data_IF_700851495567
#
_entry.id   IF_700851495567
#
_cell.length_a   1.000
_cell.length_b   1.000
_cell.length_c   1.000
_cell.angle_alpha   90.00
_cell.angle_beta   90.00
_cell.angle_gamma   90.00
#
_symmetry.space_group_name_H-M   'P 1'
#
loop_
_entity.id
_entity.type
_entity.pdbx_description
1 polymer ?
#
# COMPACT_ATOMS: atom_id res chain seq x y z
N UNK A 1 9.21 34.96 -19.19
CA UNK A 1 8.85 35.95 -18.65
C UNK A 1 8.35 36.31 -17.49
N UNK A 2 7.93 35.21 -16.38
CA UNK A 2 7.44 35.64 -15.00
C UNK A 2 9.15 35.44 -14.51
N UNK A 3 9.76 34.74 -14.67
CA UNK A 3 11.05 34.70 -14.18
C UNK A 3 11.86 36.21 -14.44
N UNK A 4 11.44 36.66 -15.54
CA UNK A 4 12.79 38.23 -16.02
C UNK A 4 12.00 38.84 -15.00
N UNK A 5 10.55 39.02 -15.17
CA UNK A 5 10.11 40.67 -14.09
C UNK A 5 10.42 40.28 -12.50
N UNK A 6 10.63 38.90 -12.58
CA UNK A 6 10.97 38.65 -10.65
C UNK A 6 12.41 38.89 -10.55
N UNK A 7 13.53 38.75 -11.94
CA UNK A 7 14.87 39.50 -11.14
C UNK A 7 14.82 41.18 -11.55
N UNK A 8 13.21 41.59 -11.46
CA UNK A 8 13.27 43.24 -11.60
C UNK A 8 13.48 43.62 -10.33
N UNK A 9 14.39 44.48 -10.06
CA UNK A 9 14.53 45.11 -8.48
C UNK A 9 14.30 46.44 -8.60
N UNK A 10 14.89 47.10 -8.99
CA UNK A 10 14.29 48.57 -9.53
C UNK A 10 13.01 48.97 -9.48
N UNK A 11 12.61 50.35 -9.28
CA UNK A 11 11.42 50.94 -9.60
C UNK A 11 11.08 50.98 -11.85
N UNK A 12 10.47 50.83 -11.78
CA UNK A 12 9.71 50.97 -13.18
C UNK A 12 10.71 49.69 -14.75
N UNK A 13 11.41 48.98 -14.06
CA UNK A 13 12.40 48.17 -14.61
C UNK A 13 11.40 46.91 -15.24
N UNK A 14 10.01 46.48 -14.55
CA UNK A 14 8.79 45.63 -14.81
C UNK A 14 8.08 46.29 -15.86
N UNK A 15 7.96 47.85 -15.90
CA UNK A 15 7.41 48.34 -16.96
C UNK A 15 7.92 48.56 -17.84
N UNK A 16 9.33 48.77 -18.12
CA UNK A 16 10.62 48.75 -19.23
C UNK A 16 10.20 47.91 -20.06
N UNK A 17 10.97 46.82 -19.36
CA UNK A 17 10.73 45.20 -19.21
C UNK A 17 9.40 44.71 -20.26
N UNK A 18 8.61 44.70 -20.09
CA UNK A 18 6.81 45.10 -20.33
C UNK A 18 6.79 45.22 -21.21
N UNK A 19 7.02 46.82 -21.80
CA UNK A 19 7.23 47.97 -22.79
C UNK A 19 8.07 47.33 -23.93
N UNK A 20 9.28 46.96 -23.51
CA UNK A 20 10.57 45.78 -24.37
C UNK A 20 9.83 44.58 -25.69
N UNK A 21 9.36 44.09 -24.69
CA UNK A 21 8.63 42.33 -25.21
C UNK A 21 7.07 42.96 -25.64
N UNK A 22 6.13 43.90 -25.66
CA UNK A 22 5.03 44.37 -26.27
C UNK A 22 3.81 43.82 -25.24
N UNK A 23 3.99 43.32 -23.88
CA UNK A 23 3.49 42.59 -23.20
C UNK A 23 2.77 43.61 -22.19
N UNK A 24 1.10 43.45 -20.92
CA UNK A 24 0.67 44.04 -20.69
C UNK A 24 0.42 43.46 -19.08
N UNK A 25 0.11 44.67 -18.30
CA UNK A 25 0.36 43.99 -16.41
C UNK A 25 -0.26 42.70 -16.35
N UNK A 26 -1.59 43.02 -17.27
CA UNK A 26 -2.53 41.69 -16.77
C UNK A 26 -2.11 40.12 -17.04
N UNK A 27 -1.16 40.31 -18.25
CA UNK A 27 -1.22 38.46 -18.71
C UNK A 27 0.19 38.68 -17.97
N UNK A 28 1.17 39.03 -17.37
CA UNK A 28 2.13 38.74 -15.88
C UNK A 28 1.24 38.47 -14.75
N UNK A 29 0.16 38.99 -14.60
CA UNK A 29 -0.56 38.69 -13.60
C UNK A 29 -1.54 37.02 -13.46
N UNK A 30 -1.50 36.97 -15.01
CA UNK A 30 -2.26 35.93 -15.38
C UNK A 30 -1.03 34.84 -15.23
N UNK A 31 0.20 34.76 -15.52
CA UNK A 31 1.01 33.56 -15.72
C UNK A 31 1.62 33.81 -14.30
N UNK A 32 1.79 34.79 -13.43
CA UNK A 32 2.00 34.49 -12.00
C UNK A 32 1.26 33.43 -11.59
N UNK A 33 -0.26 33.43 -11.46
CA UNK A 33 -0.94 32.80 -10.89
C UNK A 33 -1.00 31.65 -11.83
N UNK A 34 -1.19 31.46 -13.02
CA UNK A 34 -0.88 30.38 -13.59
C UNK A 34 0.21 29.30 -12.84
N UNK A 35 0.97 29.82 -12.51
CA UNK A 35 2.54 29.28 -11.98
C UNK A 35 2.46 29.01 -10.84
N UNK A 36 1.30 29.63 -9.84
CA UNK A 36 1.15 29.30 -8.63
C UNK A 36 0.03 28.26 -8.21
N UNK A 37 -0.92 27.79 -9.55
CA UNK A 37 -1.80 26.84 -9.83
C UNK A 37 -1.11 25.51 -10.42
N UNK A 38 -0.32 25.56 -10.98
CA UNK A 38 0.83 24.88 -11.43
C UNK A 38 1.88 24.30 -10.39
N UNK A 39 1.91 24.88 -9.49
CA UNK A 39 2.99 24.45 -8.28
C UNK A 39 1.68 23.80 -7.55
N UNK A 40 1.11 24.40 -7.25
CA UNK A 40 -0.25 23.57 -6.16
C UNK A 40 -0.65 22.10 -6.96
N UNK A 41 -0.99 22.17 -8.37
CA UNK A 41 -1.12 21.05 -9.29
C UNK A 41 -0.10 20.30 -9.46
N UNK A 42 1.17 20.51 -9.33
CA UNK A 42 1.97 19.47 -9.13
C UNK A 42 2.50 18.90 -7.88
N UNK A 43 2.23 19.94 -6.73
CA UNK A 43 2.01 19.44 -5.23
C UNK A 43 0.80 18.45 -4.96
N UNK A 44 -0.35 19.02 -5.80
CA UNK A 44 -1.12 17.42 -5.69
C UNK A 44 -1.26 15.96 -6.87
N UNK A 45 -0.91 16.84 -7.66
CA UNK A 45 -0.49 15.66 -8.99
C UNK A 45 0.87 14.47 -8.19
N UNK A 46 0.37 13.83 -7.55
CA UNK A 46 1.06 12.36 -7.37
C UNK A 46 0.67 11.22 -7.89
N UNK A 47 -0.60 11.48 -8.79
CA UNK A 47 -1.59 10.19 -9.28
C UNK A 47 -1.98 11.33 -10.65
N UNK A 48 -1.06 11.07 -12.10
CA UNK A 48 -1.39 10.84 -13.35
C UNK A 48 -1.88 9.01 -13.47
N UNK A 49 -2.67 8.94 -13.62
CA UNK A 49 -3.25 7.34 -14.19
C UNK A 49 -3.86 6.71 -13.17
N UNK A 50 -5.07 5.71 -13.30
CA UNK A 50 -4.82 4.56 -12.67
C UNK A 50 -4.55 4.40 -12.03
N UNK A 51 -4.24 4.09 -10.56
CA UNK A 51 -3.47 3.36 -9.80
C UNK A 51 -3.86 2.09 -10.14
N UNK A 52 -2.73 1.05 -10.74
CA UNK A 52 -2.43 -0.36 -11.14
C UNK A 52 -2.43 -0.39 -9.40
N UNK A 53 -3.76 -0.95 -9.38
CA UNK A 53 -3.67 -2.40 -8.43
C UNK A 53 -3.09 -3.55 -8.55
N UNK A 54 -1.46 -3.26 -8.37
CA UNK A 54 -0.69 -4.41 -8.70
C UNK A 54 -1.83 -5.30 -7.50
N UNK A 55 -2.18 -6.36 -7.46
CA UNK A 55 -2.89 -7.46 -6.39
C UNK A 55 -1.60 -7.95 -6.05
N UNK A 56 -0.95 -6.87 -4.52
CA UNK A 56 -0.13 -7.04 -3.64
C UNK A 56 0.16 -8.74 -3.25
N UNK A 57 1.64 -9.08 -4.12
CA UNK A 57 1.89 -10.68 -3.95
C UNK A 57 1.64 -11.02 -2.22
N UNK A 58 1.49 -10.55 -1.18
CA UNK A 58 1.06 -10.40 -0.08
C UNK A 58 -0.04 -10.70 0.18
N UNK A 59 -0.92 -10.09 -0.48
CA UNK A 59 -2.45 -10.95 -0.18
C UNK A 59 -2.94 -11.60 -0.94
N UNK A 60 -2.41 -12.25 -1.99
CA UNK A 60 -2.24 -14.27 -2.60
C UNK A 60 -1.52 -14.48 -1.28
N UNK A 61 -0.27 -14.64 -1.32
CA UNK A 61 0.22 -15.32 0.01
C UNK A 61 -0.84 -15.32 1.07
N UNK A 62 -1.43 -14.40 1.90
CA UNK A 62 -2.13 -14.29 3.10
C UNK A 62 -3.53 -14.87 2.82
N UNK A 63 -3.90 -15.50 1.45
CA UNK A 63 -4.80 -16.47 1.19
C UNK A 63 -5.03 -17.69 1.29
N UNK A 64 -3.71 -18.17 0.71
CA UNK A 64 -3.19 -19.39 0.36
C UNK A 64 -3.31 -19.69 1.91
N UNK A 65 -2.11 -18.80 2.91
CA UNK A 65 -1.70 -19.23 4.01
C UNK A 65 -2.95 -19.63 5.00
N UNK A 66 -3.96 -18.67 4.60
CA UNK A 66 -5.67 -18.97 5.51
C UNK A 66 -6.08 -20.11 4.88
N UNK A 67 -6.19 -20.60 3.72
CA UNK A 67 -6.52 -21.56 3.65
C UNK A 67 -6.05 -22.95 4.34
N UNK A 68 -4.20 -23.30 4.09
CA UNK A 68 -3.77 -23.87 4.67
C UNK A 68 -4.27 -24.12 6.31
N UNK A 69 -4.05 -22.95 6.90
CA UNK A 69 -4.49 -23.11 8.38
C UNK A 69 -5.65 -23.35 8.35
N UNK A 70 -6.64 -23.22 7.50
CA UNK A 70 -7.49 -23.95 8.03
C UNK A 70 -7.89 -25.48 8.18
N UNK A 71 -7.33 -25.71 6.82
CA UNK A 71 -7.39 -27.11 6.59
C UNK A 71 -6.66 -28.20 7.43
N UNK A 72 -5.62 -27.54 7.64
CA UNK A 72 -4.58 -28.26 8.72
C UNK A 72 -5.23 -28.01 10.67
N UNK A 73 -6.05 -26.74 10.71
CA UNK A 73 -6.96 -27.23 11.89
C UNK A 73 -8.38 -28.13 11.89
N UNK A 74 -8.55 -28.21 10.62
CA UNK A 74 -9.98 -29.28 10.54
C UNK A 74 -9.49 -30.64 10.39
N UNK A 75 -7.41 -31.04 10.26
CA UNK A 75 -7.08 -32.34 10.22
C UNK A 75 -6.45 -32.61 11.73
N UNK A 76 -6.74 -31.35 12.79
CA UNK A 76 -6.01 -31.45 13.86
C UNK A 76 -7.37 -31.78 14.96
N UNK A 77 -8.47 -31.03 14.62
CA UNK A 77 -9.65 -31.59 14.85
C UNK A 77 -10.20 -33.20 14.92
N UNK A 78 -9.98 -33.45 13.60
CA UNK A 78 -10.16 -34.83 13.28
C UNK A 78 -9.60 -36.04 13.84
N UNK A 79 -7.93 -35.58 13.98
CA UNK A 79 -7.05 -36.69 14.75
C UNK A 79 -7.33 -36.28 16.24
N UNK A 80 -7.56 -35.22 17.15
CA UNK A 80 -8.40 -34.89 18.37
C UNK A 80 -9.31 -36.47 18.41
N UNK A 81 -10.59 -36.05 17.85
CA UNK A 81 -11.78 -36.82 17.75
C UNK A 81 -11.09 -38.38 17.73
N UNK A 82 -10.23 -38.55 16.78
CA UNK A 82 -9.55 -39.83 16.50
C UNK A 82 -8.92 -40.20 18.22
N UNK A 83 -8.65 -39.58 18.34
CA UNK A 83 -7.69 -40.17 19.91
C UNK A 83 -8.69 -40.36 20.98
N UNK A 84 -9.72 -39.73 20.70
CA UNK A 84 -10.86 -39.52 21.94
C UNK A 84 -11.40 -40.70 22.04
N UNK A 85 -12.04 -40.87 20.65
CA UNK A 85 -12.69 -42.15 20.57
C UNK A 85 -12.02 -43.42 20.59
N UNK A 86 -10.75 -43.33 20.76
CA UNK A 86 -9.42 -44.43 20.75
C UNK A 86 -9.34 -44.53 22.69
N UNK A 87 -9.22 -43.50 22.87
CA UNK A 87 -9.31 -43.48 24.47
C UNK A 87 -10.53 -43.87 25.09
N UNK A 88 -11.66 -43.94 24.63
CA UNK A 88 -13.04 -44.32 25.21
C UNK A 88 -13.37 -45.56 24.87
N UNK A 89 -12.84 -45.90 23.86
CA UNK A 89 -12.69 -47.55 23.31
C UNK A 89 -12.03 -48.43 24.50
N UNK A 90 -10.77 -47.77 24.52
CA UNK A 90 -9.95 -48.40 25.36
C UNK A 90 -10.38 -48.91 27.02
N UNK A 91 -11.03 -47.89 27.29
CA UNK A 91 -11.20 -47.39 28.94
C UNK A 91 -12.12 -48.54 28.67
N UNK A 92 -13.58 -48.76 27.99
CA UNK A 92 -14.61 -49.32 28.01
C UNK A 92 -14.61 -50.62 27.61
N UNK A 93 -13.29 -51.17 27.24
CA UNK A 93 -12.40 -52.46 26.84
C UNK A 93 -11.44 -53.14 27.78
N UNK A 94 -11.31 -52.31 28.85
CA UNK A 94 -10.32 -52.39 29.70
C UNK A 94 -8.65 -52.49 29.24
N UNK A 95 -8.42 -51.86 27.85
CA UNK A 95 -7.06 -52.27 27.15
C UNK A 95 -6.03 -50.94 27.38
N UNK A 96 -5.54 -51.12 27.97
CA UNK A 96 -4.12 -49.89 28.17
C UNK A 96 -3.62 -49.38 26.87
N UNK A 97 -4.06 -48.14 26.30
CA UNK A 97 -3.19 -47.53 25.37
C UNK A 97 -1.79 -47.40 25.58
N UNK A 98 -0.18 -47.33 25.44
CA UNK A 98 0.75 -47.08 25.89
C UNK A 98 1.22 -45.96 25.42
N UNK A 99 1.09 -44.67 25.75
CA UNK A 99 1.56 -43.60 25.10
C UNK A 99 2.81 -43.99 23.71
N UNK A 100 2.44 -43.76 22.71
CA UNK A 100 3.64 -43.61 21.77
C UNK A 100 4.28 -42.35 22.31
N UNK A 101 5.77 -42.53 22.52
CA UNK A 101 6.79 -42.01 22.83
C UNK A 101 7.26 -41.25 21.17
N UNK A 102 7.09 -40.45 20.90
CA UNK A 102 7.44 -39.68 19.77
C UNK A 102 9.46 -39.50 19.82
N UNK A 103 9.95 -40.65 19.70
CA UNK A 103 11.34 -40.22 19.82
C UNK A 103 11.74 -39.69 18.41
N UNK A 104 11.94 -38.07 18.23
CA UNK A 104 12.74 -37.17 17.18
C UNK A 104 13.99 -38.19 16.81
N UNK A 105 14.13 -38.09 16.14
CA UNK A 105 15.33 -38.46 15.66
C UNK A 105 16.16 -37.34 15.10
N UNK A 106 17.36 -36.80 15.33
CA UNK A 106 18.17 -35.59 14.93
C UNK A 106 18.49 -35.35 13.53
#
# INVERSE_FOLDING_TARGET
MVEAADRCTELGQIGALLRREGLYSSQLSTWRHQRQQGQLQALADNKRGRKATIPHPVQRELEQLRRENQQLRHKMQQAELIIDIQKKASQLMGISLSPINHDEPD
#
